data_IF_904949369122
#
_entry.id   IF_904949369122
#
_cell.length_a   1.000
_cell.length_b   1.000
_cell.length_c   1.000
_cell.angle_alpha   90.00
_cell.angle_beta   90.00
_cell.angle_gamma   90.00
#
_symmetry.space_group_name_H-M   'P 1'
#
loop_
_entity.id
_entity.type
_entity.pdbx_description
1 polymer ?
#
# COMPACT_ATOMS: atom_id res chain seq x y z
N UNK A 1 11.31 -24.30 7.67
CA UNK A 1 11.47 -23.75 8.66
C UNK A 1 11.81 -25.21 9.66
N UNK A 2 12.72 -25.35 10.11
CA UNK A 2 13.36 -26.49 11.08
C UNK A 2 12.95 -26.20 12.11
N UNK A 3 12.95 -27.47 13.00
CA UNK A 3 12.64 -27.47 14.38
C UNK A 3 13.59 -27.63 15.24
N UNK A 4 14.05 -27.26 16.45
CA UNK A 4 15.20 -28.13 17.12
C UNK A 4 14.48 -27.10 18.79
N UNK A 5 15.66 -28.19 19.65
CA UNK A 5 15.37 -27.23 20.97
C UNK A 5 16.68 -26.23 21.27
N UNK A 6 17.08 -25.08 21.97
CA UNK A 6 17.76 -24.72 22.35
C UNK A 6 18.68 -25.49 23.29
N UNK A 7 20.28 -25.40 22.89
CA UNK A 7 20.98 -26.25 23.90
C UNK A 7 21.56 -24.92 24.71
N UNK A 8 22.27 -24.25 23.95
CA UNK A 8 22.83 -23.35 24.94
C UNK A 8 22.19 -21.92 24.64
N UNK A 9 22.53 -20.79 25.16
CA UNK A 9 21.62 -19.34 25.07
C UNK A 9 22.87 -18.38 25.81
N UNK A 10 23.33 -17.40 24.85
CA UNK A 10 23.79 -16.36 25.50
C UNK A 10 23.48 -15.02 25.29
N UNK A 11 22.58 -14.38 25.97
CA UNK A 11 21.85 -12.65 26.04
C UNK A 11 22.71 -11.66 25.61
N UNK A 12 22.25 -10.98 25.10
CA UNK A 12 22.88 -9.52 24.98
C UNK A 12 24.07 -9.53 24.91
N UNK A 13 24.84 -10.01 23.67
CA UNK A 13 25.76 -10.17 23.96
C UNK A 13 26.54 -9.07 23.06
N UNK A 14 25.63 -8.11 22.00
CA UNK A 14 25.78 -7.00 21.31
C UNK A 14 24.96 -6.12 21.17
N UNK A 15 24.91 -4.91 20.79
CA UNK A 15 23.44 -4.25 20.73
C UNK A 15 24.01 -3.38 19.21
N UNK A 16 23.09 -3.70 18.28
CA UNK A 16 23.39 -3.38 16.92
C UNK A 16 21.96 -2.49 16.67
N UNK A 17 22.37 -1.45 16.20
CA UNK A 17 21.77 -0.14 15.77
C UNK A 17 21.41 -0.32 14.51
N UNK A 18 19.98 -0.60 13.61
CA UNK A 18 19.35 0.06 12.60
C UNK A 18 20.07 1.16 11.75
N UNK A 19 19.94 0.89 10.49
CA UNK A 19 20.04 2.69 9.93
C UNK A 19 18.88 3.70 10.21
N UNK A 20 17.61 3.16 10.10
CA UNK A 20 16.36 3.57 10.90
C UNK A 20 16.34 4.26 12.03
N UNK A 21 17.14 3.96 12.98
CA UNK A 21 17.77 4.12 14.14
C UNK A 21 16.89 3.22 15.52
N UNK A 22 16.34 1.79 14.83
CA UNK A 22 16.05 0.93 15.98
C UNK A 22 17.14 0.22 16.48
N UNK A 23 17.33 0.27 17.46
CA UNK A 23 18.19 -0.70 18.66
C UNK A 23 17.84 -2.16 18.35
N UNK A 24 18.55 -3.15 18.64
CA UNK A 24 18.40 -4.60 18.35
C UNK A 24 19.11 -4.92 19.34
N UNK A 25 19.47 -6.17 20.23
CA UNK A 25 20.06 -6.62 21.08
C UNK A 25 19.81 -8.58 20.13
N UNK A 26 21.47 -8.36 20.69
CA UNK A 26 22.11 -9.99 20.02
C UNK A 26 21.86 -10.60 20.54
N UNK A 27 22.01 -12.13 20.77
CA UNK A 27 22.03 -13.14 21.27
C UNK A 27 22.17 -14.42 20.80
N UNK A 28 23.32 -14.85 20.98
CA UNK A 28 23.85 -16.33 20.66
C UNK A 28 23.12 -17.52 20.72
N UNK A 29 22.89 -18.13 20.09
CA UNK A 29 21.90 -19.51 20.41
C UNK A 29 22.65 -20.60 19.85
N UNK A 30 22.33 -21.95 20.59
CA UNK A 30 23.37 -22.89 19.98
C UNK A 30 22.14 -23.81 19.92
N UNK A 31 21.66 -24.80 18.70
CA UNK A 31 20.71 -25.68 19.22
C UNK A 31 21.07 -26.96 19.20
N UNK A 32 20.33 -27.93 19.51
CA UNK A 32 20.97 -29.31 20.10
C UNK A 32 21.02 -29.96 18.92
N UNK A 33 20.93 -29.75 17.63
CA UNK A 33 21.41 -30.11 16.35
C UNK A 33 22.58 -29.60 16.17
N UNK A 34 22.94 -29.08 16.32
CA UNK A 34 24.78 -28.41 16.09
C UNK A 34 24.45 -27.11 15.46
N UNK A 35 23.51 -26.93 15.08
CA UNK A 35 23.14 -25.27 14.44
C UNK A 35 23.57 -24.04 15.46
N UNK A 36 24.30 -23.15 14.98
CA UNK A 36 24.64 -22.24 16.10
C UNK A 36 24.61 -20.75 15.54
N UNK A 37 24.35 -19.67 16.19
CA UNK A 37 24.03 -18.58 15.07
C UNK A 37 23.73 -17.46 16.06
N UNK A 38 23.19 -16.09 15.70
CA UNK A 38 23.29 -14.88 16.28
C UNK A 38 21.37 -14.61 16.06
N UNK A 39 20.91 -14.73 17.09
CA UNK A 39 19.24 -13.86 16.98
C UNK A 39 19.06 -12.64 17.04
N UNK A 40 18.51 -11.96 16.72
CA UNK A 40 18.30 -10.60 16.64
C UNK A 40 17.22 -10.03 17.46
N UNK A 41 17.21 -9.71 18.95
CA UNK A 41 15.53 -9.22 19.12
C UNK A 41 15.43 -7.51 19.32
N UNK A 42 14.26 -6.88 19.73
CA UNK A 42 14.25 -5.94 20.43
C UNK A 42 14.22 -5.47 22.25
N UNK A 43 14.23 -6.74 22.73
CA UNK A 43 14.47 -6.82 24.17
C UNK A 43 15.67 -7.41 24.27
N UNK A 44 16.06 -6.55 25.81
CA UNK A 44 17.40 -6.98 25.90
C UNK A 44 17.78 -8.23 26.34
N UNK A 45 16.69 -9.06 27.04
CA UNK A 45 16.10 -10.52 27.37
C UNK A 45 15.68 -11.33 26.20
N UNK A 46 15.87 -12.17 25.99
CA UNK A 46 15.67 -13.14 25.22
C UNK A 46 14.34 -13.32 25.16
N UNK A 47 12.95 -14.01 24.15
CA UNK A 47 11.96 -14.25 24.31
C UNK A 47 11.87 -15.93 24.27
N UNK A 48 12.90 -16.54 24.71
CA UNK A 48 12.97 -18.43 24.88
C UNK A 48 14.14 -18.28 25.77
N UNK A 49 13.88 -20.02 26.02
CA UNK A 49 14.93 -20.07 27.38
C UNK A 49 15.77 -21.40 26.59
N UNK A 50 16.66 -21.85 27.34
CA UNK A 50 17.31 -23.09 26.88
C UNK A 50 16.47 -24.51 27.57
N UNK A 51 16.41 -25.39 26.83
CA UNK A 51 15.37 -26.47 26.55
C UNK A 51 14.01 -26.23 25.72
N UNK A 52 13.58 -24.95 25.24
CA UNK A 52 12.45 -24.59 24.57
C UNK A 52 12.46 -25.00 23.24
N UNK A 53 11.42 -25.49 22.53
CA UNK A 53 11.49 -26.36 21.09
C UNK A 53 11.09 -24.82 20.32
N UNK A 54 11.99 -24.53 19.03
CA UNK A 54 11.73 -23.44 18.44
C UNK A 54 11.74 -23.78 16.89
N UNK A 55 11.11 -23.13 16.22
CA UNK A 55 10.96 -23.17 14.88
C UNK A 55 12.41 -22.27 14.73
N UNK A 56 13.17 -22.52 13.87
CA UNK A 56 14.44 -21.28 13.28
C UNK A 56 14.16 -21.52 11.78
N UNK A 57 14.81 -20.53 11.46
CA UNK A 57 15.41 -20.12 9.61
C UNK A 57 17.00 -19.81 9.87
N UNK A 58 17.69 -20.63 9.08
CA UNK A 58 19.08 -20.26 8.84
C UNK A 58 19.35 -19.08 8.05
N UNK A 59 19.98 -17.53 7.94
CA UNK A 59 20.37 -17.06 7.31
C UNK A 59 21.84 -16.75 7.43
N UNK A 60 22.89 -17.64 6.14
CA UNK A 60 24.11 -17.24 5.83
C UNK A 60 24.26 -15.57 5.48
N UNK A 61 24.90 -14.96 6.22
CA UNK A 61 25.68 -13.79 5.86
C UNK A 61 26.91 -13.70 5.76
N UNK A 62 27.43 -12.61 5.48
CA UNK A 62 29.06 -12.22 5.77
C UNK A 62 29.68 -12.34 7.28
N UNK A 63 28.45 -11.49 7.95
CA UNK A 63 29.13 -12.06 9.68
C UNK A 63 28.95 -13.16 10.16
N UNK A 64 28.46 -14.22 9.48
CA UNK A 64 28.32 -15.38 10.09
C UNK A 64 26.88 -15.74 10.11
N UNK A 65 26.24 -16.89 10.82
CA UNK A 65 24.63 -16.95 10.70
C UNK A 65 23.84 -16.77 11.48
N UNK A 66 22.62 -16.17 10.51
CA UNK A 66 21.94 -15.42 11.84
C UNK A 66 20.57 -16.09 11.80
N UNK A 67 19.89 -16.52 12.41
CA UNK A 67 18.89 -17.18 13.06
C UNK A 67 17.89 -16.59 13.25
N UNK A 68 16.33 -16.65 12.70
CA UNK A 68 15.55 -16.30 12.44
C UNK A 68 14.79 -17.27 13.39
N UNK A 69 14.05 -16.96 14.88
CA UNK A 69 13.50 -17.99 15.59
C UNK A 69 12.61 -17.57 15.91
N UNK A 70 11.57 -18.55 16.27
CA UNK A 70 9.84 -18.38 16.28
C UNK A 70 9.26 -19.61 17.39
N UNK A 71 8.48 -19.55 18.04
CA UNK A 71 8.26 -20.17 19.03
C UNK A 71 7.43 -21.32 18.65
N UNK A 72 7.72 -22.94 18.69
CA UNK A 72 7.15 -23.71 18.03
C UNK A 72 5.70 -23.87 18.10
N UNK A 73 4.63 -24.16 17.37
CA UNK A 73 2.92 -23.84 17.51
C UNK A 73 2.49 -22.67 17.21
N UNK A 74 3.63 -21.56 17.63
CA UNK A 74 3.09 -20.51 17.14
C UNK A 74 2.68 -19.63 15.63
N UNK A 75 1.56 -20.13 14.71
CA UNK A 75 0.96 -19.17 14.05
C UNK A 75 1.09 -18.23 14.01
N UNK A 76 2.35 -17.45 14.15
CA UNK A 76 2.25 -16.21 13.83
C UNK A 76 2.05 -16.22 11.95
N UNK A 77 0.43 -16.14 12.08
CA UNK A 77 -0.16 -15.05 10.83
C UNK A 77 0.92 -13.74 11.11
N UNK A 78 1.59 -13.74 9.89
CA UNK A 78 2.41 -12.65 9.42
C UNK A 78 1.27 -11.24 9.35
N UNK A 79 0.21 -11.01 10.04
CA UNK A 79 -0.29 -9.73 9.77
C UNK A 79 0.47 -8.84 10.80
N UNK A 80 0.75 -7.83 9.56
CA UNK A 80 1.37 -6.76 9.62
C UNK A 80 0.09 -5.72 10.77
N UNK A 81 0.90 -5.97 12.18
CA UNK A 81 0.30 -5.47 13.17
C UNK A 81 -0.72 -4.30 12.65
N UNK A 82 -1.87 -4.32 12.90
CA UNK A 82 -2.74 -2.89 12.46
C UNK A 82 -2.38 -1.87 13.08
N UNK A 83 -1.38 -1.15 12.03
CA UNK A 83 -0.83 0.12 12.56
C UNK A 83 -2.26 1.11 12.79
N UNK A 84 -2.46 1.65 13.84
CA UNK A 84 -3.55 2.44 14.85
C UNK A 84 -3.97 3.08 13.62
N UNK A 85 -5.01 3.24 12.73
CA UNK A 85 -5.69 3.95 11.68
C UNK A 85 -5.15 5.37 12.09
N UNK A 86 -4.34 5.80 10.92
CA UNK A 86 -3.79 7.05 11.11
C UNK A 86 -4.75 8.08 10.33
N UNK A 87 -5.80 8.85 10.81
CA UNK A 87 -6.66 9.67 9.82
C UNK A 87 -5.91 10.79 9.30
N UNK A 88 -4.70 10.89 9.46
CA UNK A 88 -4.71 11.88 8.71
C UNK A 88 -3.95 11.27 7.09
N UNK A 89 -2.94 10.02 7.65
CA UNK A 89 -2.80 9.38 6.40
C UNK A 89 -4.08 8.29 5.76
N UNK A 90 -5.13 8.21 6.29
CA UNK A 90 -5.94 7.81 5.55
C UNK A 90 -6.78 9.19 4.32
N UNK A 91 -7.06 10.39 5.16
CA UNK A 91 -7.28 11.55 4.60
C UNK A 91 -6.25 11.84 3.21
N UNK A 92 -5.15 11.56 3.21
CA UNK A 92 -4.50 12.18 2.07
C UNK A 92 -4.80 10.33 1.15
N UNK A 93 -4.72 9.62 1.45
CA UNK A 93 -5.41 8.43 0.28
C UNK A 93 -6.74 9.05 -0.07
N UNK A 94 -7.28 9.06 0.81
CA UNK A 94 -9.03 9.28 -0.35
C UNK A 94 -8.62 10.52 -0.89
N UNK A 95 -7.93 12.11 -0.34
CA UNK A 95 -7.88 12.90 -1.35
C UNK A 95 -7.17 12.80 -2.59
N UNK A 96 -6.06 11.57 -2.27
CA UNK A 96 -5.20 10.94 -4.14
C UNK A 96 -6.58 10.44 -4.70
N UNK A 97 -7.29 9.40 -4.24
CA UNK A 97 -8.32 8.65 -4.85
C UNK A 97 -9.49 9.72 -5.57
N UNK A 98 -10.14 10.75 -5.25
CA UNK A 98 -10.93 11.77 -5.20
C UNK A 98 -10.27 12.47 -6.56
N UNK A 99 -9.08 12.86 -6.40
CA UNK A 99 -8.45 13.74 -7.38
C UNK A 99 -8.07 12.73 -8.53
N UNK A 100 -7.96 11.53 -8.62
CA UNK A 100 -7.53 10.60 -10.08
C UNK A 100 -9.46 10.55 -10.71
N UNK A 101 -10.36 10.44 -9.74
CA UNK A 101 -11.67 10.01 -10.06
C UNK A 101 -12.05 11.42 -11.01
N UNK A 102 -11.65 12.74 -10.17
CA UNK A 102 -11.89 13.95 -10.39
C UNK A 102 -11.32 14.22 -12.35
N UNK A 103 -9.96 14.14 -12.21
CA UNK A 103 -9.56 13.40 -13.58
C UNK A 103 -10.08 13.08 -14.84
N UNK A 104 -10.69 12.44 -14.56
CA UNK A 104 -11.56 10.57 -15.18
C UNK A 104 -13.09 12.03 -15.55
N UNK A 105 -13.43 12.77 -14.66
CA UNK A 105 -14.85 13.21 -15.12
C UNK A 105 -14.62 14.58 -15.62
N UNK A 106 -13.94 14.90 -15.88
CA UNK A 106 -13.33 16.75 -15.65
C UNK A 106 -12.93 16.45 -17.44
N UNK A 107 -12.43 15.21 -17.58
CA UNK A 107 -11.73 15.40 -18.83
C UNK A 107 -10.47 16.18 -18.78
N UNK A 108 -9.25 16.08 -19.87
CA UNK A 108 -8.24 16.78 -19.77
C UNK A 108 -8.15 18.30 -21.00
N UNK A 109 -7.65 19.36 -19.98
CA UNK A 109 -7.22 20.70 -20.36
C UNK A 109 -8.31 21.30 -19.99
N UNK A 110 -9.19 21.49 -18.52
CA UNK A 110 -9.83 22.10 -18.43
C UNK A 110 -8.97 22.82 -17.10
N UNK A 111 -9.74 24.30 -16.91
CA UNK A 111 -9.40 24.61 -15.74
C UNK A 111 -8.93 23.39 -14.43
N UNK A 112 -7.39 23.49 -13.75
CA UNK A 112 -7.54 23.09 -12.12
C UNK A 112 -8.21 23.65 -11.49
N UNK A 113 -8.83 24.42 -10.95
CA UNK A 113 -10.47 24.60 -10.19
C UNK A 113 -11.74 23.43 -10.52
N UNK A 114 -12.14 23.09 -11.63
CA UNK A 114 -12.81 22.05 -11.81
C UNK A 114 -12.14 20.54 -11.57
N UNK A 115 -10.94 20.56 -11.46
CA UNK A 115 -10.86 18.83 -11.03
C UNK A 115 -10.83 19.29 -9.68
N UNK A 116 -10.29 20.21 -8.64
CA UNK A 116 -10.48 20.40 -7.10
C UNK A 116 -11.77 20.62 -6.96
N UNK A 117 -12.80 20.94 -7.36
CA UNK A 117 -14.41 21.27 -7.38
C UNK A 117 -14.76 19.86 -7.61
N UNK A 118 -14.70 18.76 -8.32
CA UNK A 118 -15.07 17.77 -8.43
C UNK A 118 -14.42 16.27 -7.38
N UNK A 119 -12.77 16.68 -7.23
CA UNK A 119 -12.58 16.19 -6.20
C UNK A 119 -13.14 16.45 -4.70
N UNK A 120 -13.93 17.32 -4.54
CA UNK A 120 -14.07 17.72 -2.72
C UNK A 120 -15.61 17.46 -3.16
N UNK A 121 -16.06 17.40 -4.29
CA UNK A 121 -17.69 16.51 -4.04
C UNK A 121 -17.09 14.51 -3.82
N UNK A 122 -16.74 14.10 -4.38
CA UNK A 122 -16.00 12.80 -4.59
C UNK A 122 -15.42 12.65 -2.88
N UNK A 123 -14.82 13.42 -2.80
CA UNK A 123 -13.96 13.24 -0.66
C UNK A 123 -15.79 13.38 -0.16
N UNK A 124 -16.51 14.88 0.09
CA UNK A 124 -17.66 14.15 0.56
C UNK A 124 -18.62 13.19 0.44
N UNK A 125 -18.81 12.31 -0.88
CA UNK A 125 -18.99 11.47 -1.15
C UNK A 125 -18.63 10.16 -0.17
N UNK A 126 -17.30 10.17 -0.04
CA UNK A 126 -16.62 9.09 0.56
C UNK A 126 -17.02 8.89 2.01
N UNK A 127 -16.95 10.11 2.34
CA UNK A 127 -17.10 10.59 3.66
C UNK A 127 -18.71 10.33 4.60
N UNK A 128 -19.45 10.52 4.08
CA UNK A 128 -20.66 10.73 4.25
C UNK A 128 -21.83 9.17 4.14
N UNK A 129 -21.20 8.62 3.05
CA UNK A 129 -21.71 7.32 2.34
C UNK A 129 -23.97 7.62 1.88
N UNK A 130 -23.55 7.87 0.38
CA UNK A 130 -24.45 7.39 -0.31
C UNK A 130 -25.35 8.30 -0.04
N UNK A 131 -25.74 9.25 0.25
CA UNK A 131 -27.04 10.43 0.58
C UNK A 131 -27.21 11.25 -0.13
N UNK A 132 -26.44 11.10 -1.93
CA UNK A 132 -27.11 12.20 -3.06
C UNK A 132 -26.92 10.79 -3.93
N UNK A 133 -28.49 10.65 -4.20
CA UNK A 133 -29.27 9.80 -5.18
C UNK A 133 -29.52 10.56 -6.60
N UNK A 134 -28.50 11.66 -6.70
CA UNK A 134 -28.09 11.83 -8.08
C UNK A 134 -26.71 12.58 -8.10
N UNK A 135 -26.37 11.74 -9.39
CA UNK A 135 -24.75 11.41 -9.62
C UNK A 135 -25.15 13.04 -10.16
N UNK A 136 -23.50 13.82 -9.94
CA UNK A 136 -23.39 15.46 -10.02
C UNK A 136 -24.09 15.29 -11.95
N UNK A 137 -24.88 15.93 -12.00
CA UNK A 137 -25.56 16.04 -13.82
C UNK A 137 -24.34 16.30 -14.19
N UNK A 138 -23.44 15.90 -15.08
CA UNK A 138 -22.45 16.54 -15.87
C UNK A 138 -22.90 17.89 -16.66
N UNK A 139 -22.15 18.78 -16.21
CA UNK A 139 -22.88 20.25 -16.43
C UNK A 139 -22.33 20.09 -18.30
N UNK A 140 -23.67 20.36 -18.89
CA UNK A 140 -23.81 20.31 -20.31
C UNK A 140 -23.39 21.67 -20.52
N UNK A 141 -21.99 21.75 -20.67
CA UNK A 141 -22.14 22.98 -21.87
C UNK A 141 -22.65 22.46 -23.50
N UNK A 142 -23.85 22.65 -23.35
CA UNK A 142 -24.04 22.25 -24.79
C UNK A 142 -22.84 23.81 -25.71
N UNK A 143 -22.59 22.89 -26.84
CA UNK A 143 -22.02 23.70 -28.18
C UNK A 143 -22.85 23.74 -28.60
N UNK A 144 -23.40 25.31 -28.95
CA UNK A 144 -24.12 26.06 -30.02
C UNK A 144 -23.70 25.52 -31.12
N UNK A 145 -24.40 24.78 -31.55
CA UNK A 145 -24.28 24.18 -33.14
C UNK A 145 -24.72 25.14 -33.30
N UNK A 146 -23.89 25.99 -34.24
CA UNK A 146 -24.46 27.06 -35.56
C UNK A 146 -24.64 26.01 -36.44
N UNK A 147 -26.06 25.79 -36.94
CA UNK A 147 -26.57 25.27 -37.95
C UNK A 147 -25.97 26.07 -38.93
N UNK A 148 -24.89 25.63 -39.51
CA UNK A 148 -24.39 26.02 -41.48
C UNK A 148 -24.87 24.93 -41.74
N UNK A 149 -25.90 25.17 -43.03
CA UNK A 149 -26.67 24.45 -43.97
C UNK A 149 -25.15 23.78 -45.24
N UNK A 150 -25.04 22.56 -44.98
CA UNK A 150 -23.95 21.93 -45.67
C UNK A 150 -24.69 22.80 -47.41
N UNK A 151 -24.65 23.31 -48.11
CA UNK A 151 -24.71 23.38 -49.17
C UNK A 151 -24.51 22.40 -50.42
N UNK A 152 -25.03 21.20 -50.83
CA UNK A 152 -24.44 20.10 -52.27
C UNK A 152 -24.09 20.74 -53.25
N UNK A 153 -23.19 21.21 -53.64
CA UNK A 153 -23.03 21.54 -55.14
C UNK A 153 -23.21 19.96 -56.10
N UNK A 154 -24.81 19.71 -56.73
CA UNK A 154 -24.62 19.16 -57.92
C UNK A 154 -25.23 19.23 -59.31
N UNK A 155 -23.87 19.49 -59.65
CA UNK A 155 -24.05 19.51 -60.69
C UNK A 155 -23.99 18.28 -61.65
N UNK A 156 -25.78 18.22 -62.29
CA UNK A 156 -25.40 17.36 -63.96
C UNK A 156 -27.20 18.22 -64.25
N UNK A 157 -27.15 18.52 -65.53
CA UNK A 157 -28.12 17.94 -66.37
C UNK A 157 -29.34 18.65 -67.21
N UNK A 158 -29.37 20.00 -67.66
CA UNK A 158 -30.00 20.65 -69.07
C UNK A 158 -32.00 20.33 -68.36
N UNK A 159 -31.96 21.45 -68.35
CA UNK A 159 -33.42 21.40 -69.10
C UNK A 159 -33.42 21.78 -70.74
N UNK A 160 -34.88 21.11 -71.67
CA UNK A 160 -35.04 20.96 -72.89
C UNK A 160 -36.41 22.14 -72.79
N UNK A 161 -36.53 22.90 -73.41
CA UNK A 161 -38.01 23.64 -73.70
C UNK A 161 -38.81 23.06 -74.57
N UNK A 162 -39.60 23.52 -74.75
CA UNK A 162 -40.65 22.97 -76.01
C UNK A 162 -40.58 24.25 -76.35
#
# INVERSE_FOLDING_TARGET
MQTSKIAQLRENVRTWTSPDGTKFFVHNVQLENGVQGSAFGKSESAPYQIGDEIQYEEKRTNDGTRLKIRKAGQYNAGGYGSRPANPEKEMRIMRQSAMKIAAQMVGAGQHFSNYVNAAEECIKYFQNGAQYSTPPVPNQHQPQIETRTPTHTTTSTDEIPF
#
